data_IF_622763189352
#
_entry.id   IF_622763189352
#
_cell.length_a   1.000
_cell.length_b   1.000
_cell.length_c   1.000
_cell.angle_alpha   90.00
_cell.angle_beta   90.00
_cell.angle_gamma   90.00
#
_symmetry.space_group_name_H-M   'P 1'
#
loop_
_entity.id
_entity.type
_entity.pdbx_description
1 polymer ?
#
# COMPACT_ATOMS: atom_id res chain seq x y z
N UNK A 1 26.18 -7.11 14.88
CA UNK A 1 25.22 -6.77 15.13
C UNK A 1 24.76 -5.85 13.63
N UNK A 2 23.62 -6.38 12.78
CA UNK A 2 22.92 -5.80 11.37
C UNK A 2 22.46 -4.26 12.49
N UNK A 3 22.61 -3.26 11.45
CA UNK A 3 22.33 -2.38 11.93
C UNK A 3 21.13 -1.70 11.20
N UNK A 4 19.87 -1.99 12.56
CA UNK A 4 18.87 -1.13 11.93
C UNK A 4 18.73 0.32 12.60
N UNK A 5 17.78 1.21 12.10
CA UNK A 5 17.27 1.78 11.47
C UNK A 5 15.66 2.53 11.86
N UNK A 6 15.15 3.12 12.58
CA UNK A 6 14.07 3.66 12.74
C UNK A 6 13.46 4.53 11.18
N UNK A 7 12.14 4.03 10.85
CA UNK A 7 11.93 4.74 9.60
C UNK A 7 11.97 6.71 9.89
N UNK A 8 11.43 6.90 11.17
CA UNK A 8 11.52 8.03 11.15
C UNK A 8 12.59 8.94 11.28
N UNK A 9 14.05 7.93 11.06
CA UNK A 9 15.02 8.50 11.44
C UNK A 9 16.02 8.46 10.44
N UNK A 10 15.56 7.80 9.04
CA UNK A 10 16.04 8.16 8.03
C UNK A 10 15.89 9.20 7.15
N UNK A 11 16.79 9.79 6.87
CA UNK A 11 16.39 11.40 6.28
C UNK A 11 15.84 11.18 4.68
N UNK A 12 14.94 11.82 4.76
CA UNK A 12 14.30 12.05 3.17
C UNK A 12 12.82 11.13 3.19
N UNK A 13 12.70 10.81 4.13
CA UNK A 13 10.88 10.10 4.34
C UNK A 13 9.98 10.80 4.89
N UNK A 14 9.44 11.01 4.29
CA UNK A 14 8.36 11.98 4.65
C UNK A 14 6.87 11.01 4.82
N UNK A 15 5.98 11.05 5.77
CA UNK A 15 4.84 10.46 6.09
C UNK A 15 3.41 11.13 6.06
N UNK A 16 2.18 10.89 4.84
CA UNK A 16 1.26 11.33 4.60
C UNK A 16 0.31 10.75 4.52
N UNK A 17 -0.93 11.29 5.78
CA UNK A 17 -1.99 10.76 6.42
C UNK A 17 -2.96 10.70 4.96
N UNK A 18 -3.72 10.06 4.87
CA UNK A 18 -4.74 9.73 3.60
C UNK A 18 -6.03 10.85 4.12
N UNK A 19 -7.10 10.86 3.27
CA UNK A 19 -8.06 11.75 3.26
C UNK A 19 -9.28 10.93 4.14
N UNK A 20 -9.81 11.81 4.94
CA UNK A 20 -11.40 11.36 5.55
C UNK A 20 -12.10 11.75 4.09
N UNK A 21 -12.63 10.45 3.14
CA UNK A 21 -12.89 10.73 1.49
C UNK A 21 -14.65 11.14 2.21
N UNK A 22 -15.69 11.02 3.29
CA UNK A 22 -16.83 11.33 3.51
C UNK A 22 -16.75 12.83 3.96
N UNK A 23 -15.62 13.34 4.21
CA UNK A 23 -15.83 15.08 4.63
C UNK A 23 -16.12 15.65 3.10
N UNK A 24 -14.58 15.03 2.46
CA UNK A 24 -15.07 15.91 0.73
C UNK A 24 -15.94 15.58 -0.31
N UNK A 25 -16.53 13.99 0.16
CA UNK A 25 -17.71 13.49 -1.03
C UNK A 25 -18.91 14.57 -0.80
N UNK A 26 -19.17 14.64 -2.43
CA UNK A 26 -20.54 15.38 -2.68
C UNK A 26 -21.83 14.33 -2.13
N UNK A 27 -22.37 15.00 -1.92
CA UNK A 27 -23.90 14.14 -1.48
C UNK A 27 -25.07 14.51 -2.51
N UNK A 28 -25.28 14.18 -2.99
CA UNK A 28 -26.88 14.32 -4.43
C UNK A 28 -27.81 14.48 -3.55
N UNK A 29 -28.14 13.67 -2.40
CA UNK A 29 -29.53 13.83 -1.36
C UNK A 29 -29.39 14.89 -0.90
N UNK A 30 -28.27 15.30 -0.59
CA UNK A 30 -28.43 17.05 -0.33
C UNK A 30 -28.06 17.84 -0.93
N UNK A 31 -28.29 18.24 -2.32
CA UNK A 31 -27.91 18.85 -3.28
C UNK A 31 -26.67 19.72 -3.28
N UNK A 32 -25.60 18.66 -2.97
CA UNK A 32 -24.80 19.13 -2.64
C UNK A 32 -23.54 19.25 -4.04
N UNK A 33 -23.09 20.17 -4.71
CA UNK A 33 -22.77 20.40 -6.03
C UNK A 33 -20.85 20.00 -5.96
N UNK A 34 -20.28 18.84 -7.10
CA UNK A 34 -19.61 18.52 -6.66
C UNK A 34 -18.41 19.60 -7.59
N UNK A 35 -17.28 19.81 -7.29
CA UNK A 35 -16.15 20.37 -7.72
C UNK A 35 -15.57 19.95 -8.90
N UNK A 36 -15.23 18.45 -8.75
CA UNK A 36 -14.33 17.58 -9.84
C UNK A 36 -14.68 16.07 -9.07
N UNK A 37 -13.94 15.10 -9.58
CA UNK A 37 -13.74 13.88 -9.78
C UNK A 37 -12.22 13.30 -9.23
N UNK A 38 -12.52 12.13 -8.64
CA UNK A 38 -10.37 11.72 -8.43
C UNK A 38 -10.71 10.80 -8.13
N UNK A 39 -10.18 9.50 -8.79
CA UNK A 39 -9.76 7.98 -8.01
C UNK A 39 -8.94 8.38 -6.92
N UNK A 40 -9.63 6.68 -6.19
CA UNK A 40 -9.27 6.96 -4.88
C UNK A 40 -8.83 5.49 -4.30
N UNK A 41 -7.91 5.08 -3.79
CA UNK A 41 -7.17 4.02 -3.22
C UNK A 41 -7.98 3.55 -2.01
N UNK A 42 -8.73 3.04 -2.22
CA UNK A 42 -9.29 1.75 -0.88
C UNK A 42 -8.48 1.45 -0.23
N UNK A 43 -8.61 0.85 1.47
CA UNK A 43 -7.36 -0.79 2.12
C UNK A 43 -7.46 -1.60 0.99
N UNK A 44 -8.21 -1.91 0.12
CA UNK A 44 -9.15 -3.10 -0.34
C UNK A 44 -7.93 -3.34 -1.65
N UNK A 45 -7.73 -2.25 -2.47
CA UNK A 45 -7.06 -2.31 -3.40
C UNK A 45 -5.51 -1.89 -3.37
N UNK A 46 -4.41 -2.17 -2.41
CA UNK A 46 -3.34 -2.62 -1.81
C UNK A 46 -3.13 -3.70 -1.46
N UNK A 47 -2.56 -4.48 -2.47
CA UNK A 47 -2.58 -5.99 -2.68
C UNK A 47 -0.81 -6.60 -2.69
N UNK A 48 -0.28 -7.17 -1.81
CA UNK A 48 1.39 -7.61 -2.04
C UNK A 48 2.04 -6.83 -2.84
N UNK A 49 2.54 -5.53 -2.61
CA UNK A 49 3.37 -4.67 -3.27
C UNK A 49 2.76 -3.74 -4.43
N UNK A 50 1.38 -3.62 -5.07
CA UNK A 50 0.89 -3.40 -6.41
C UNK A 50 -0.61 -2.83 -5.61
N UNK A 51 -1.19 -1.86 -6.77
CA UNK A 51 -2.18 -1.53 -6.77
C UNK A 51 -3.09 -1.94 -7.53
N UNK A 52 -4.22 -2.61 -7.04
CA UNK A 52 -5.59 -3.57 -8.09
C UNK A 52 -6.23 -2.24 -8.75
N UNK A 53 -5.87 -2.21 -9.65
CA UNK A 53 -6.80 -1.12 -10.45
C UNK A 53 -8.22 -1.49 -10.61
N UNK A 54 -8.69 -2.58 -10.58
CA UNK A 54 -10.33 -3.05 -10.44
C UNK A 54 -11.01 -2.43 -8.90
N UNK A 55 -10.06 -2.39 -7.87
CA UNK A 55 -10.58 -2.22 -6.69
C UNK A 55 -10.62 -0.33 -6.21
N UNK A 56 -10.27 0.11 -7.28
CA UNK A 56 -10.20 1.51 -6.93
C UNK A 56 -11.76 2.19 -7.52
N UNK A 57 -12.44 3.47 -6.73
CA UNK A 57 -13.52 3.94 -7.25
C UNK A 57 -13.41 4.77 -7.73
N UNK A 58 -13.78 5.94 -8.46
CA UNK A 58 -13.84 7.49 -8.77
C UNK A 58 -14.93 8.08 -7.14
N UNK A 59 -14.42 9.49 -7.44
CA UNK A 59 -15.08 10.38 -6.06
C UNK A 59 -15.55 11.37 -6.46
N UNK A 60 -16.83 11.75 -6.59
CA UNK A 60 -16.84 13.00 -6.56
C UNK A 60 -16.85 14.18 -5.28
N UNK A 61 -15.80 15.44 -5.36
CA UNK A 61 -15.84 15.81 -4.44
C UNK A 61 -16.34 17.48 -4.43
N UNK A 62 -16.70 17.96 -3.43
CA UNK A 62 -17.26 19.47 -3.04
C UNK A 62 -16.63 20.05 -2.26
N UNK A 63 -15.20 19.83 -1.78
CA UNK A 63 -14.46 20.47 -1.01
C UNK A 63 -13.23 20.15 -1.43
N UNK A 64 -12.08 21.08 -1.71
CA UNK A 64 -10.28 20.94 -1.89
C UNK A 64 -9.92 20.02 -0.86
N UNK A 65 -8.69 19.20 -0.97
CA UNK A 65 -7.95 18.54 -0.49
C UNK A 65 -6.69 18.42 -0.50
N UNK A 66 -5.51 18.60 0.09
CA UNK A 66 -4.23 18.73 0.48
C UNK A 66 -3.87 17.88 -0.95
N UNK A 67 -3.38 18.06 -2.41
CA UNK A 67 -2.60 17.65 -3.14
C UNK A 67 -1.62 16.82 -2.47
N UNK A 68 -0.81 16.66 -1.71
CA UNK A 68 -0.01 15.49 -0.80
C UNK A 68 -0.42 14.53 -0.62
N UNK A 69 -1.56 14.37 -0.50
CA UNK A 69 -2.98 12.91 -0.41
C UNK A 69 -2.61 12.76 -1.66
N UNK A 70 -2.22 13.06 -2.98
CA UNK A 70 -2.29 12.17 -4.32
C UNK A 70 -1.11 11.72 -4.44
N UNK A 71 -1.36 10.32 -4.68
CA UNK A 71 0.26 9.69 -5.05
C UNK A 71 1.26 9.90 -5.78
N UNK A 72 2.69 9.64 -5.91
CA UNK A 72 3.44 10.47 -6.87
C UNK A 72 3.99 8.49 -6.91
N UNK A 73 4.87 8.85 -8.16
CA UNK A 73 5.70 7.39 -8.66
C UNK A 73 7.03 7.57 -7.53
N UNK A 74 7.21 6.44 -7.43
CA UNK A 74 8.28 5.81 -5.71
C UNK A 74 7.64 6.81 -4.71
N UNK A 75 6.46 6.72 -4.27
CA UNK A 75 6.01 6.61 -3.13
C UNK A 75 5.62 5.58 -3.06
N UNK A 76 5.29 4.74 -1.65
CA UNK A 76 4.72 3.38 -0.94
C UNK A 76 3.24 3.55 -0.25
N UNK A 77 3.07 3.27 -0.68
CA UNK A 77 1.17 3.55 0.24
C UNK A 77 1.21 1.99 1.21
N UNK A 78 0.61 2.42 2.35
CA UNK A 78 0.83 1.59 3.33
C UNK A 78 -0.57 1.62 3.83
N UNK A 79 -1.41 0.07 4.61
CA UNK A 79 -2.76 -0.37 4.67
C UNK A 79 -2.31 0.35 6.58
N UNK A 80 -3.00 0.79 6.93
CA UNK A 80 -3.12 0.58 8.51
C UNK A 80 -3.84 -0.27 9.29
N UNK A 81 -4.66 -1.62 8.22
CA UNK A 81 -5.79 -2.58 8.68
C UNK A 81 -5.15 -3.67 8.24
N UNK A 82 -5.01 -4.81 8.63
CA UNK A 82 -4.82 -6.13 8.49
C UNK A 82 -5.66 -6.31 7.16
N UNK A 83 -4.52 -6.82 6.09
CA UNK A 83 -3.28 -7.63 6.14
C UNK A 83 -1.83 -6.72 6.26
N UNK A 84 -1.92 -5.49 6.45
CA UNK A 84 -0.89 -4.53 6.67
C UNK A 84 -0.25 -3.98 5.33
N UNK A 85 -0.64 -4.93 4.43
CA UNK A 85 0.25 -4.92 3.05
C UNK A 85 0.25 -3.74 3.01
N UNK A 86 1.51 -3.58 1.37
CA UNK A 86 2.19 -1.79 0.89
C UNK A 86 2.21 -2.03 -0.53
N UNK A 87 2.18 -0.95 -1.10
CA UNK A 87 2.11 -1.16 -2.88
C UNK A 87 3.03 0.04 -3.00
N UNK A 88 4.34 -0.07 -3.69
CA UNK A 88 4.44 0.81 -4.58
C UNK A 88 3.64 1.46 -5.72
N UNK A 89 4.09 2.73 -5.56
CA UNK A 89 3.28 3.76 -7.11
C UNK A 89 4.31 3.44 -8.08
N UNK A 90 3.67 3.33 -9.41
CA UNK A 90 4.39 3.31 -10.24
C UNK A 90 3.68 4.43 -10.76
N UNK A 91 4.40 4.56 -12.19
CA UNK A 91 3.69 6.08 -12.99
C UNK A 91 2.44 5.81 -13.15
N UNK A 92 1.50 4.47 -13.48
CA UNK A 92 0.29 4.39 -13.97
C UNK A 92 -0.29 4.71 -12.38
N UNK A 93 0.26 4.66 -11.54
CA UNK A 93 -0.46 4.73 -10.39
C UNK A 93 -0.65 6.54 -10.06
N UNK A 94 -0.39 7.62 -10.62
CA UNK A 94 0.07 8.93 -10.34
C UNK A 94 -1.09 9.33 -10.11
N UNK A 95 -1.03 10.27 -8.86
CA UNK A 95 -2.85 11.14 -8.89
C UNK A 95 -3.64 10.40 -8.02
N UNK A 96 -3.52 9.54 -7.76
CA UNK A 96 -4.56 8.71 -6.73
C UNK A 96 -5.04 9.29 -5.68
N UNK A 97 -6.01 9.80 -4.86
CA UNK A 97 -6.12 10.12 -3.26
C UNK A 97 -5.99 9.02 -2.71
N UNK A 98 -5.56 9.06 -1.89
CA UNK A 98 -5.43 7.40 -0.31
C UNK A 98 -6.41 7.99 0.61
N UNK A 99 -7.17 6.96 1.11
CA UNK A 99 -8.49 6.95 1.91
C UNK A 99 -7.20 6.82 3.32
N UNK A 100 -8.19 7.91 4.55
CA UNK A 100 -7.62 7.58 5.78
C UNK A 100 -7.23 6.34 6.81
N UNK A 101 -7.44 5.12 6.07
CA UNK A 101 -7.06 3.96 6.56
C UNK A 101 -5.79 3.31 5.75
N UNK A 102 -5.00 4.59 5.12
CA UNK A 102 -3.49 4.40 4.73
C UNK A 102 -2.62 5.54 4.57
N UNK A 103 -1.34 4.97 4.75
CA UNK A 103 -0.27 6.37 4.47
C UNK A 103 0.43 6.71 3.60
N UNK A 104 0.59 7.92 2.55
CA UNK A 104 2.10 7.43 1.63
C UNK A 104 3.29 7.52 2.69
N UNK A 105 4.29 6.65 2.23
CA UNK A 105 5.97 7.23 2.90
C UNK A 105 6.46 7.91 1.01
N UNK A 106 6.45 9.34 1.51
CA UNK A 106 7.56 9.36 0.52
C UNK A 106 8.55 9.40 0.22
N UNK A 107 9.39 9.27 -0.46
CA UNK A 107 10.92 8.83 -0.03
C UNK A 107 11.73 9.38 -1.22
N UNK A 108 12.91 10.14 -0.91
CA UNK A 108 13.71 11.27 -1.29
C UNK A 108 14.81 10.92 -1.07
N UNK A 109 15.16 9.82 -0.09
CA UNK A 109 16.22 9.12 1.00
C UNK A 109 17.48 8.93 -0.76
N UNK A 110 18.47 9.39 -0.12
CA UNK A 110 19.72 8.57 -1.27
C UNK A 110 20.53 7.60 -0.83
N UNK A 111 19.70 7.02 0.31
CA UNK A 111 20.46 5.51 1.03
C UNK A 111 19.36 4.23 1.37
N UNK A 112 18.24 4.76 1.57
CA UNK A 112 16.99 3.98 1.15
C UNK A 112 15.81 4.25 -0.29
N UNK A 113 16.19 2.70 -1.03
CA UNK A 113 15.43 2.46 -2.33
C UNK A 113 13.40 2.19 -1.77
N UNK A 114 12.79 3.04 -2.36
CA UNK A 114 11.79 2.85 -2.54
C UNK A 114 11.07 1.48 -2.29
N UNK A 115 11.42 0.69 -3.96
CA UNK A 115 11.27 -0.44 -4.18
C UNK A 115 11.59 -1.58 -2.91
N UNK A 116 12.57 -1.33 -2.44
CA UNK A 116 13.78 -2.13 -1.14
C UNK A 116 12.60 -2.10 -0.12
N UNK A 117 12.22 -0.93 0.01
CA UNK A 117 11.32 0.03 1.47
C UNK A 117 9.92 -0.76 1.70
N UNK A 118 9.24 -1.24 -0.10
CA UNK A 118 7.85 -1.69 -0.41
C UNK A 118 7.97 -3.38 0.19
N UNK A 119 9.41 -3.50 -0.42
CA UNK A 119 9.65 -5.51 -0.20
C UNK A 119 9.66 -5.77 1.00
N UNK A 120 10.04 -4.75 2.09
CA UNK A 120 10.28 -4.84 3.54
C UNK A 120 9.32 -4.88 3.88
N UNK A 121 8.03 -3.46 3.83
CA UNK A 121 6.78 -3.65 4.27
C UNK A 121 6.02 -4.86 3.94
N UNK A 122 6.15 -5.69 3.05
CA UNK A 122 5.31 -6.75 2.78
C UNK A 122 6.28 -8.10 2.97
N UNK A 123 7.41 -8.09 4.04
CA UNK A 123 7.69 -8.97 4.65
C UNK A 123 7.28 -9.77 5.98
N UNK A 124 7.26 -11.11 6.01
CA UNK A 124 6.99 -11.41 7.85
C UNK A 124 8.04 -10.72 8.79
N UNK A 125 8.95 -10.25 8.31
CA UNK A 125 9.85 -9.42 9.57
C UNK A 125 9.08 -8.09 9.66
N UNK A 126 8.54 -7.78 8.73
CA UNK A 126 7.32 -6.22 9.08
C UNK A 126 6.20 -6.69 10.07
N UNK A 127 5.63 -8.11 9.38
CA UNK A 127 4.57 -8.31 9.95
C UNK A 127 4.46 -8.67 11.48
N UNK A 128 5.75 -9.21 11.92
CA UNK A 128 6.02 -9.55 13.21
C UNK A 128 5.94 -7.89 14.09
N UNK A 129 6.51 -7.25 13.57
CA UNK A 129 6.99 -5.47 14.06
C UNK A 129 5.45 -5.02 14.51
N UNK A 130 4.53 -4.95 13.53
CA UNK A 130 3.52 -4.51 13.43
C UNK A 130 2.92 -5.53 14.53
N UNK A 131 2.54 -6.84 14.36
CA UNK A 131 1.56 -7.53 15.35
C UNK A 131 1.91 -7.16 17.06
N UNK A 132 3.43 -6.96 17.19
CA UNK A 132 4.09 -6.63 18.66
C UNK A 132 3.66 -4.80 18.93
N UNK A 133 3.31 -4.60 17.42
CA UNK A 133 2.89 -3.10 17.84
C UNK A 133 1.48 -2.96 18.22
N UNK A 134 0.38 -3.85 17.44
CA UNK A 134 -1.14 -3.74 17.51
C UNK A 134 -1.80 -4.69 18.65
N UNK A 135 -0.54 -5.56 18.97
CA UNK A 135 -0.82 -7.04 20.35
C UNK A 135 -1.68 -5.97 21.84
N UNK A 136 -2.77 -6.39 21.67
CA UNK A 136 -3.92 -6.02 23.32
C UNK A 136 -5.13 -4.59 23.00
N UNK A 137 -4.75 -4.22 21.44
CA UNK A 137 -5.57 -3.26 21.05
C UNK A 137 -7.31 -4.16 20.49
N UNK A 138 -8.12 -3.97 21.02
CA UNK A 138 -9.95 -4.35 20.85
C UNK A 138 -9.96 -4.03 18.78
N UNK A 139 -9.41 -3.04 18.15
CA UNK A 139 -9.20 -2.97 17.03
C UNK A 139 -7.61 -3.09 16.43
N UNK A 140 -7.23 -4.00 16.38
CA UNK A 140 -5.52 -3.62 15.81
C UNK A 140 -5.53 -3.37 14.58
N UNK A 141 -5.06 -1.68 14.58
CA UNK A 141 -4.67 -0.49 13.56
C UNK A 141 -3.68 0.01 13.85
N UNK A 142 -2.61 0.10 12.61
CA UNK A 142 -1.32 0.76 12.98
C UNK A 142 -1.81 2.47 13.02
N UNK A 143 -1.13 2.80 13.54
CA UNK A 143 -0.59 4.30 13.04
C UNK A 143 -0.02 4.92 12.81
N UNK A 144 0.22 5.95 11.92
CA UNK A 144 1.59 6.82 11.52
C UNK A 144 2.59 6.92 12.22
N UNK A 145 2.41 6.74 14.10
CA UNK A 145 3.20 6.68 14.51
C UNK A 145 4.25 5.53 14.87
N UNK A 146 3.48 4.80 14.68
CA UNK A 146 3.53 3.34 15.08
C UNK A 146 4.50 2.90 13.57
N UNK A 147 4.44 3.81 12.43
CA UNK A 147 4.84 3.35 11.64
C UNK A 147 6.21 3.92 11.60
N UNK A 148 6.24 5.29 11.85
CA UNK A 148 7.68 5.85 11.95
C UNK A 148 8.37 4.84 12.91
N UNK A 149 8.02 4.09 14.25
CA UNK A 149 8.57 3.09 14.65
C UNK A 149 9.25 1.75 14.27
N UNK A 150 9.09 1.81 13.18
CA UNK A 150 9.64 0.35 12.24
C UNK A 150 10.75 0.27 12.13
N UNK A 151 11.40 -0.70 12.48
CA UNK A 151 13.04 -0.70 12.30
C UNK A 151 13.13 -1.82 11.07
N UNK A 152 13.90 -0.60 9.74
CA UNK A 152 14.19 -1.12 8.92
C UNK A 152 15.93 -1.51 9.09
N UNK A 153 16.70 -2.91 7.99
CA UNK A 153 17.95 -3.23 8.22
C UNK A 153 18.19 -2.42 6.93
N UNK A 154 19.78 -1.39 7.84
CA UNK A 154 20.63 -0.65 6.93
C UNK A 154 21.23 -1.83 6.43
N UNK A 155 21.37 -1.23 4.58
CA UNK A 155 22.34 -2.75 3.76
C UNK A 155 22.94 -0.82 2.65
N UNK A 156 23.70 -2.06 1.60
CA UNK A 156 24.05 -1.03 1.02
C UNK A 156 22.82 -1.08 -0.58
N UNK A 157 23.20 -0.27 -1.11
CA UNK A 157 22.24 -0.21 -2.43
C UNK A 157 22.24 -1.30 -3.19
N UNK A 158 23.14 -2.01 -3.34
CA UNK A 158 22.79 -2.84 -4.29
C UNK A 158 22.52 -4.41 -3.41
N UNK A 159 22.76 -4.98 -2.65
CA UNK A 159 22.02 -5.77 -1.17
C UNK A 159 20.72 -5.31 -1.33
N UNK A 160 20.26 -4.21 -1.22
CA UNK A 160 18.89 -3.71 -1.46
C UNK A 160 18.15 -3.56 -2.50
N UNK A 161 18.16 -3.83 -3.75
CA UNK A 161 18.16 -4.08 -5.28
C UNK A 161 18.06 -5.85 -5.14
N UNK A 162 19.05 -6.70 -4.58
CA UNK A 162 19.11 -7.70 -4.45
C UNK A 162 17.54 -8.51 -3.62
N UNK A 163 17.43 -7.37 -2.88
CA UNK A 163 15.76 -8.12 -1.89
C UNK A 163 14.65 -7.55 -2.72
N UNK A 164 14.42 -6.53 -3.10
CA UNK A 164 13.50 -6.02 -4.70
C UNK A 164 13.58 -7.26 -5.40
N UNK A 165 14.92 -7.48 -5.88
CA UNK A 165 14.40 -8.57 -7.09
C UNK A 165 13.82 -9.66 -6.55
N UNK A 166 14.31 -9.93 -5.67
CA UNK A 166 13.58 -11.47 -4.75
C UNK A 166 12.56 -11.25 -4.82
N UNK A 167 11.49 -9.90 -4.40
CA UNK A 167 10.25 -9.80 -3.66
C UNK A 167 9.62 -9.77 -4.96
N UNK A 168 9.92 -9.28 -6.14
CA UNK A 168 9.25 -9.02 -7.40
C UNK A 168 9.38 -10.92 -7.88
N UNK A 169 10.10 -11.67 -8.13
CA UNK A 169 10.45 -13.02 -8.05
C UNK A 169 9.27 -13.71 -7.83
N UNK A 170 9.08 -13.25 -5.97
CA UNK A 170 8.12 -14.00 -5.65
C UNK A 170 6.74 -13.60 -6.04
N UNK A 171 6.23 -12.93 -5.65
CA UNK A 171 5.05 -11.65 -6.12
C UNK A 171 4.75 -12.29 -7.61
N UNK A 172 5.63 -12.45 -8.55
CA UNK A 172 5.41 -13.25 -9.46
C UNK A 172 4.68 -14.86 -9.69
N UNK A 173 5.78 -15.47 -9.09
CA UNK A 173 5.38 -16.51 -9.06
C UNK A 173 3.83 -16.99 -8.69
N UNK A 174 3.66 -16.19 -7.18
CA UNK A 174 2.28 -16.44 -6.94
C UNK A 174 1.34 -16.06 -7.83
N UNK A 175 1.60 -14.85 -8.23
CA UNK A 175 0.62 -14.26 -9.55
C UNK A 175 0.43 -15.62 -10.29
N UNK A 176 1.14 -16.13 -10.93
CA UNK A 176 1.21 -17.30 -12.26
C UNK A 176 0.71 -18.39 -11.58
N UNK A 177 0.90 -19.01 -10.30
CA UNK A 177 0.20 -20.15 -9.78
C UNK A 177 -1.06 -19.94 -9.54
N UNK A 178 -1.67 -18.44 -8.92
CA UNK A 178 -2.87 -18.01 -8.66
C UNK A 178 -3.85 -18.28 -10.02
N UNK A 179 -2.84 -18.15 -11.09
CA UNK A 179 -4.06 -18.35 -12.37
C UNK A 179 -4.10 -19.70 -12.54
N UNK A 180 -2.88 -20.18 -12.59
CA UNK A 180 -2.77 -21.69 -12.72
C UNK A 180 -3.77 -22.86 -12.16
N UNK A 181 -4.04 -21.85 -11.34
CA UNK A 181 -5.23 -22.84 -10.00
C UNK A 181 -6.28 -22.43 -10.57
N UNK A 182 -6.43 -21.63 -10.84
CA UNK A 182 -7.81 -20.82 -11.03
C UNK A 182 -8.36 -21.87 -12.47
N UNK A 183 -7.05 -21.88 -13.73
CA UNK A 183 -7.78 -22.69 -14.66
C UNK A 183 -7.83 -24.17 -14.38
N UNK A 184 -7.18 -24.94 -13.58
CA UNK A 184 -7.46 -25.68 -13.30
C UNK A 184 -8.76 -26.17 -12.69
N UNK A 185 -9.17 -25.18 -11.21
CA UNK A 185 -10.75 -24.92 -10.50
C UNK A 185 -11.57 -25.13 -12.12
N UNK A 186 -11.17 -24.50 -13.02
CA UNK A 186 -12.39 -24.17 -14.38
C UNK A 186 -12.87 -25.39 -15.17
N UNK A 187 -11.40 -25.84 -15.54
CA UNK A 187 -11.24 -27.30 -15.63
C UNK A 187 -12.41 -28.38 -15.23
N UNK A 188 -12.08 -28.59 -14.12
CA UNK A 188 -12.55 -29.55 -13.40
C UNK A 188 -13.86 -29.18 -12.99
N UNK A 189 -14.47 -27.92 -13.06
CA UNK A 189 -16.22 -27.37 -13.07
C UNK A 189 -16.57 -27.99 -14.60
N UNK A 190 -15.77 -27.74 -15.49
CA UNK A 190 -16.31 -28.24 -16.96
C UNK A 190 -16.52 -29.57 -16.91
N UNK A 191 -15.36 -30.35 -16.75
CA UNK A 191 -15.65 -31.94 -15.86
C UNK A 191 -17.07 -32.47 -15.21
N UNK A 192 -17.21 -31.65 -14.01
CA UNK A 192 -18.03 -32.07 -13.25
C UNK A 192 -19.67 -31.84 -14.05
N UNK A 193 -19.42 -30.45 -14.48
CA UNK A 193 -20.73 -29.76 -15.60
C UNK A 193 -21.69 -30.74 -16.42
N UNK A 194 -20.58 -31.71 -17.22
CA UNK A 194 -21.46 -32.58 -17.91
C UNK A 194 -21.72 -31.55 -19.19
N UNK A 195 -21.15 -31.04 -20.09
CA UNK A 195 -21.81 -30.81 -21.49
C UNK A 195 -21.00 -31.87 -22.57
#
# INVERSE_FOLDING_TARGET
>A
MKNQIKLSDVKGLAFIGGQITSRIEANEKKNEIAIGKVQVIPPKAIKAGKIVQDELYELEYKSDFDDKKLTKAGDIVVKLSSPYDAAYITEEDEGLLITSFCIIIRNTSKTLMSEYLAAFLNSEVYLKQVMDMVSGAAVPMLTMGKIKDVMVREMELEDQRQVEEYFQNITLKEEVMAQIIALEKEKLNSVLGGK
#
